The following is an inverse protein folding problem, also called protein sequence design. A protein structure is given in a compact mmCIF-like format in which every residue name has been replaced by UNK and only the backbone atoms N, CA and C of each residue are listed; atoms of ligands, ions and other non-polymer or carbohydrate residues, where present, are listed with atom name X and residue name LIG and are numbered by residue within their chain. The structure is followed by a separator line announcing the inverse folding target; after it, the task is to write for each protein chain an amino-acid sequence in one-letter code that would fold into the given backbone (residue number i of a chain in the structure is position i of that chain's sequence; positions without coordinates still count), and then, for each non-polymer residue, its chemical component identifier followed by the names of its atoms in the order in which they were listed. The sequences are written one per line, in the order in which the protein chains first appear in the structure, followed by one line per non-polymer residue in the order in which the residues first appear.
data_IF_131483589334
#
_entry.id   IF_131483589334
#
_cell.length_a   1.000
_cell.length_b   1.000
_cell.length_c   1.000
_cell.angle_alpha   90.00
_cell.angle_beta   90.00
_cell.angle_gamma   90.00
#
_symmetry.space_group_name_H-M   'P 1'
#
loop_
_entity.id
_entity.type
_entity.pdbx_description
1 polymer ?
#
# COMPACT_ATOMS: atom_id res chain seq x y z
N UNK A 1 17.04 -16.96 -10.77
CA UNK A 1 18.36 -16.01 -10.40
C UNK A 1 16.96 -15.33 -9.89
N UNK A 2 17.06 -14.58 -8.73
CA UNK A 2 16.45 -13.52 -8.07
C UNK A 2 17.39 -12.28 -8.45
N UNK A 3 16.83 -11.13 -9.10
CA UNK A 3 17.66 -10.11 -9.34
C UNK A 3 17.67 -9.12 -7.75
N UNK A 4 18.63 -8.92 -7.30
CA UNK A 4 19.12 -8.55 -6.24
C UNK A 4 19.40 -7.24 -6.88
N UNK A 5 18.24 -5.96 -6.58
CA UNK A 5 17.92 -4.55 -7.21
C UNK A 5 19.02 -4.17 -5.50
N UNK A 6 20.30 -3.21 -6.41
CA UNK A 6 20.88 -2.50 -5.41
C UNK A 6 20.60 -1.56 -4.78
N UNK A 7 20.30 -0.86 -3.65
CA UNK A 7 19.60 -0.18 -2.35
C UNK A 7 19.84 0.92 -3.33
N UNK A 8 18.50 1.59 -3.18
CA UNK A 8 18.82 3.44 -4.66
C UNK A 8 19.88 4.03 -3.69
N UNK A 9 20.70 4.91 -4.39
CA UNK A 9 21.78 5.55 -4.05
C UNK A 9 21.30 6.92 -3.26
N UNK A 10 21.79 7.32 -1.44
CA UNK A 10 21.10 8.23 -0.46
C UNK A 10 21.19 9.39 -1.14
N UNK A 11 21.24 9.64 -2.11
CA UNK A 11 21.36 11.03 -2.99
C UNK A 11 19.45 10.88 -3.64
N UNK A 12 19.26 9.96 -4.21
CA UNK A 12 17.77 9.53 -4.82
C UNK A 12 16.65 9.67 -3.70
N UNK A 13 16.79 9.52 -2.50
CA UNK A 13 16.14 9.33 -1.48
C UNK A 13 15.62 10.63 -0.89
N UNK A 14 17.19 11.78 -0.90
CA UNK A 14 16.96 13.06 -0.55
C UNK A 14 16.21 13.68 -1.59
N UNK A 15 16.39 13.78 -3.04
CA UNK A 15 15.63 13.96 -3.71
C UNK A 15 14.19 13.68 -3.78
N UNK A 16 13.23 12.86 -3.38
CA UNK A 16 12.44 12.43 -3.19
C UNK A 16 12.03 12.82 -2.10
N UNK A 17 12.30 13.04 -0.95
CA UNK A 17 11.86 13.72 0.08
C UNK A 17 11.32 15.14 -0.25
N UNK A 18 12.51 15.52 -0.64
CA UNK A 18 12.38 17.15 -1.01
C UNK A 18 11.32 17.62 -1.78
N UNK A 19 11.07 17.00 -2.85
CA UNK A 19 10.17 17.22 -4.27
C UNK A 19 9.07 16.79 -3.83
N UNK A 20 8.46 15.84 -2.57
CA UNK A 20 7.50 15.23 -2.28
C UNK A 20 6.77 14.28 -4.02
N UNK A 21 7.89 13.00 -4.44
CA UNK A 21 7.90 12.46 -5.66
C UNK A 21 9.00 11.24 -5.43
N UNK A 22 8.24 10.80 -4.38
CA UNK A 22 8.85 9.47 -3.92
C UNK A 22 8.45 8.68 -5.39
N UNK A 23 9.04 8.01 -6.04
CA UNK A 23 8.52 7.14 -7.00
C UNK A 23 7.20 5.64 -6.53
N UNK A 24 6.17 5.40 -6.90
CA UNK A 24 5.52 4.05 -6.53
C UNK A 24 5.86 2.62 -5.86
N UNK A 25 7.08 2.51 -6.41
CA UNK A 25 7.63 1.28 -5.95
C UNK A 25 8.19 1.36 -4.72
N UNK A 26 8.92 2.79 -4.49
CA UNK A 26 9.55 3.22 -3.32
C UNK A 26 8.52 3.39 -1.81
N UNK A 27 7.63 4.08 -2.04
CA UNK A 27 6.22 3.99 -1.75
C UNK A 27 5.66 2.65 -1.19
N UNK A 28 5.86 1.79 -2.00
CA UNK A 28 5.00 0.60 -2.01
C UNK A 28 6.07 -0.32 -0.79
N UNK A 29 7.45 -0.65 -1.13
CA UNK A 29 8.27 -0.67 -0.17
C UNK A 29 8.47 -0.12 1.32
N UNK A 30 8.10 1.00 1.62
CA UNK A 30 7.88 1.35 2.78
C UNK A 30 6.49 1.19 3.61
N UNK A 31 5.65 0.75 2.90
CA UNK A 31 4.24 0.32 3.10
C UNK A 31 4.31 -0.97 3.77
N UNK A 32 4.76 -2.21 3.20
CA UNK A 32 5.37 -3.45 3.24
C UNK A 32 6.22 -3.34 4.46
N UNK A 33 7.83 -2.30 4.48
CA UNK A 33 8.30 -2.40 5.74
C UNK A 33 7.69 -2.27 6.95
N UNK A 34 6.18 -1.13 6.84
CA UNK A 34 5.55 -0.94 8.15
C UNK A 34 5.02 -2.10 8.39
N UNK A 35 4.82 -2.93 7.63
CA UNK A 35 3.62 -3.86 7.91
C UNK A 35 3.95 -5.14 8.74
N UNK A 36 5.75 -5.78 8.31
CA UNK A 36 6.51 -6.15 8.58
C UNK A 36 6.87 -5.78 10.45
N UNK A 37 6.87 -5.04 10.51
CA UNK A 37 6.90 -4.06 11.59
C UNK A 37 5.98 -3.78 12.74
N UNK A 38 4.36 -4.61 12.12
CA UNK A 38 3.62 -4.44 13.04
C UNK A 38 3.11 -3.44 13.30
N UNK A 39 3.18 -2.42 11.86
CA UNK A 39 2.65 -1.39 12.09
C UNK A 39 1.00 -1.47 11.70
N UNK A 40 0.23 -0.56 12.58
CA UNK A 40 -1.38 -0.61 12.30
C UNK A 40 -2.12 0.71 12.27
N UNK A 41 -3.02 1.16 11.23
CA UNK A 41 -3.71 2.49 11.18
C UNK A 41 -4.34 2.65 11.96
N UNK A 42 -4.42 3.38 12.36
CA UNK A 42 -5.17 4.80 13.43
C UNK A 42 -6.13 5.52 12.98
N UNK A 43 -6.13 6.15 12.24
CA UNK A 43 -7.18 6.75 11.24
C UNK A 43 -7.65 6.60 10.40
N UNK A 44 -9.02 6.97 10.00
CA UNK A 44 -9.76 6.29 8.62
C UNK A 44 -9.46 6.58 7.39
N UNK A 45 -8.46 7.55 7.38
CA UNK A 45 -7.27 8.00 6.63
C UNK A 45 -6.46 6.82 6.16
N UNK A 46 -5.85 6.32 6.82
CA UNK A 46 -4.82 5.36 7.30
C UNK A 46 -5.62 4.05 6.81
N UNK A 47 -6.83 3.65 7.37
CA UNK A 47 -7.28 2.63 7.21
C UNK A 47 -7.99 2.48 5.75
N UNK A 48 -8.14 3.30 5.08
CA UNK A 48 -8.92 3.75 3.63
C UNK A 48 -7.70 3.52 2.91
N UNK A 49 -6.87 3.73 3.12
CA UNK A 49 -5.59 3.83 2.32
C UNK A 49 -4.65 2.35 2.77
N UNK A 50 -4.43 1.72 3.56
CA UNK A 50 -4.29 0.45 4.07
C UNK A 50 -5.06 -0.60 3.13
N UNK A 51 -6.82 0.05 3.38
CA UNK A 51 -7.41 -0.92 2.75
C UNK A 51 -7.07 -1.28 0.94
N UNK A 52 -7.09 -0.24 0.79
CA UNK A 52 -6.49 -0.09 -1.15
C UNK A 52 -5.30 -0.46 -1.56
N UNK A 53 -4.29 -0.31 -0.27
CA UNK A 53 -3.10 -0.80 -0.94
C UNK A 53 -3.18 -2.38 -0.47
N UNK A 54 -3.45 -3.29 0.56
CA UNK A 54 -3.61 -4.55 0.46
C UNK A 54 -4.39 -5.35 -0.45
N UNK A 55 -5.39 -4.22 -1.09
CA UNK A 55 -6.17 -5.66 -2.61
C UNK A 55 -5.57 -5.06 -3.31
N UNK A 56 -4.68 -3.90 -3.99
CA UNK A 56 -4.36 -3.48 -5.23
C UNK A 56 -2.40 -4.64 -5.14
N UNK A 57 -2.08 -5.07 -4.11
CA UNK A 57 -1.11 -5.84 -4.30
C UNK A 57 -1.25 -7.09 -3.64
N UNK A 58 -2.60 -7.83 -3.60
CA UNK A 58 -2.88 -8.95 -3.08
C UNK A 58 -2.14 -9.29 -1.88
N UNK A 59 -2.09 -8.76 -1.14
CA UNK A 59 -1.81 -9.08 0.15
C UNK A 59 -2.95 -10.08 0.52
N UNK A 60 -2.69 -11.06 1.63
CA UNK A 60 -3.15 -12.17 2.59
C UNK A 60 -3.71 -11.09 3.61
N UNK A 61 -5.41 -10.90 3.24
CA UNK A 61 -6.06 -10.07 4.40
C UNK A 61 -6.56 -11.54 5.41
N UNK A 62 -6.17 -11.53 6.49
CA UNK A 62 -6.61 -12.29 7.79
C UNK A 62 -7.70 -11.46 8.61
N UNK A 63 -8.20 -12.05 9.67
CA UNK A 63 -9.79 -11.75 10.75
C UNK A 63 -8.73 -10.61 11.20
N UNK A 64 -8.02 -10.28 12.00
CA UNK A 64 -7.10 -8.71 12.71
C UNK A 64 -7.54 -8.21 11.34
N UNK A 65 -7.17 -7.57 10.08
CA UNK A 65 -7.10 -7.35 9.28
C UNK A 65 -8.65 -6.77 8.44
N UNK A 66 -9.46 -7.57 8.47
CA UNK A 66 -11.13 -7.33 8.64
C UNK A 66 -11.70 -6.59 9.93
N UNK A 67 -11.06 -7.41 10.76
CA UNK A 67 -11.53 -6.21 11.95
C UNK A 67 -11.12 -4.61 11.86
N UNK A 68 -9.97 -4.81 11.67
CA UNK A 68 -9.35 -3.35 11.80
C UNK A 68 -9.85 -2.49 10.82
N UNK A 69 -9.92 -3.23 9.28
CA UNK A 69 -10.27 -1.99 8.46
C UNK A 69 -11.79 -2.05 8.25
N UNK A 70 -12.70 -2.88 8.62
CA UNK A 70 -14.11 -2.49 8.36
C UNK A 70 -14.98 -2.70 7.30
N UNK A 71 -15.63 -1.72 7.50
CA UNK A 71 -16.32 -0.63 5.59
C UNK A 71 -15.14 -0.27 4.74
N UNK A 72 -13.85 0.11 5.06
CA UNK A 72 -12.91 0.72 4.34
C UNK A 72 -12.40 -0.70 3.32
N UNK A 73 -12.56 -1.69 3.72
CA UNK A 73 -12.04 -2.79 2.99
C UNK A 73 -13.33 -3.05 2.07
N UNK A 74 -14.45 -2.84 2.27
CA UNK A 74 -15.58 -2.87 1.44
C UNK A 74 -15.88 -2.10 0.36
N UNK A 75 -15.22 -0.58 0.69
CA UNK A 75 -15.50 0.58 -0.04
C UNK A 75 -14.00 0.17 -0.88
N UNK A 76 -13.13 -0.11 -0.82
CA UNK A 76 -11.83 -0.53 -1.01
C UNK A 76 -12.29 -1.53 -2.30
N UNK A 77 -12.82 -2.49 -2.00
CA UNK A 77 -13.40 -3.92 -3.10
C UNK A 77 -14.39 -3.29 -4.01
N UNK A 78 -15.02 -1.96 -3.71
CA UNK A 78 -15.91 -1.81 -4.54
C UNK A 78 -15.40 -0.80 -5.50
N UNK A 79 -14.13 0.11 -5.05
CA UNK A 79 -13.76 0.92 -6.16
C UNK A 79 -12.44 0.18 -6.89
N UNK A 80 -12.15 -1.22 -6.45
CA UNK A 80 -11.28 -1.65 -7.46
C UNK A 80 -12.35 -2.47 -8.54
N UNK A 81 -13.47 -2.90 -8.36
CA UNK A 81 -13.98 -3.36 -9.17
C UNK A 81 -14.41 -1.92 -10.23
N UNK A 82 -15.17 -1.21 -9.63
CA UNK A 82 -15.43 -0.07 -10.76
C UNK A 82 -14.18 0.12 -11.78
N UNK A 83 -12.96 0.06 -11.37
CA UNK A 83 -11.85 0.32 -12.35
C UNK A 83 -11.54 -1.39 -13.38
N UNK A 84 -12.10 -2.13 -12.71
CA UNK A 84 -12.62 -3.64 -13.21
C UNK A 84 -13.55 -3.39 -14.62
N UNK A 85 -14.92 -2.55 -14.20
CA UNK A 85 -15.79 -2.62 -14.99
C UNK A 85 -15.25 -1.98 -16.41
N UNK A 86 -15.35 -3.24 -17.86
CA UNK A 86 -15.38 -3.11 -18.62
C UNK A 86 -16.07 -1.87 -19.12
N UNK A 87 -15.23 -0.81 -20.01
CA UNK A 87 -16.35 -0.09 -20.86
C UNK A 87 -16.36 -1.26 -22.21
N UNK A 88 -17.81 -1.89 -22.47
CA UNK A 88 -18.08 -2.48 -23.43
C UNK A 88 -19.01 -1.03 -23.98
#
# INVERSE_FOLDING_TARGET
MLLIRPPPPGEVIKSWIIESRAPQWACRASFDLLIELDWLPNTDIEKAITARFLLLNDYPINESWKVLLGEWLELAKQAKNENSGEYE
#
